data_IF_021208068867
#
_entry.id   IF_021208068867
#
_cell.length_a   1.000
_cell.length_b   1.000
_cell.length_c   1.000
_cell.angle_alpha   90.00
_cell.angle_beta   90.00
_cell.angle_gamma   90.00
#
_symmetry.space_group_name_H-M   'P 1'
#
loop_
_entity.id
_entity.type
_entity.pdbx_description
1 polymer ?
#
# COMPACT_ATOMS: atom_id res chain seq x y z
N UNK A 1 20.87 32.59 -35.36
CA UNK A 1 19.63 32.74 -35.38
C UNK A 1 18.37 32.30 -35.57
N UNK A 2 17.66 31.85 -34.67
CA UNK A 2 16.73 30.36 -35.12
C UNK A 2 15.37 31.29 -36.26
N UNK A 3 15.25 30.40 -36.64
CA UNK A 3 14.52 30.51 -37.58
C UNK A 3 13.30 31.22 -37.34
N UNK A 4 12.43 31.69 -37.73
CA UNK A 4 10.95 32.06 -37.37
C UNK A 4 9.99 31.65 -37.52
N UNK A 5 9.26 30.96 -36.77
CA UNK A 5 8.10 30.10 -36.67
C UNK A 5 6.92 30.83 -37.68
N UNK A 6 6.96 29.81 -38.68
CA UNK A 6 6.10 30.06 -39.94
C UNK A 6 4.21 30.31 -39.25
N UNK A 7 4.06 31.49 -39.57
CA UNK A 7 2.32 31.69 -38.88
C UNK A 7 1.37 30.37 -39.24
N UNK A 8 1.07 29.36 -40.41
CA UNK A 8 0.74 28.91 -40.27
C UNK A 8 0.67 27.77 -39.80
N UNK A 9 1.55 27.06 -38.94
CA UNK A 9 2.03 26.73 -38.06
C UNK A 9 0.99 26.66 -36.85
N UNK A 10 0.75 27.82 -36.18
CA UNK A 10 -0.28 28.38 -35.20
C UNK A 10 -1.50 28.28 -35.56
N UNK A 11 -1.96 29.19 -36.66
CA UNK A 11 -3.19 28.42 -37.02
C UNK A 11 -3.75 26.98 -37.49
N UNK A 12 -3.02 26.30 -38.35
CA UNK A 12 -2.99 24.87 -38.24
C UNK A 12 -2.92 24.21 -36.66
N UNK A 13 -2.65 24.72 -35.50
CA UNK A 13 -2.80 24.26 -34.16
C UNK A 13 -4.17 24.97 -33.30
N UNK A 14 -4.74 26.27 -33.93
CA UNK A 14 -5.93 26.83 -33.46
C UNK A 14 -6.98 25.77 -34.02
N UNK A 15 -6.97 25.29 -35.41
CA UNK A 15 -8.10 24.34 -36.34
C UNK A 15 -8.04 23.04 -35.66
N UNK A 16 -6.83 22.65 -35.40
CA UNK A 16 -6.78 21.37 -34.21
C UNK A 16 -7.68 21.71 -33.25
N UNK A 17 -7.22 22.55 -32.23
CA UNK A 17 -8.03 22.67 -30.62
C UNK A 17 -8.88 23.11 -31.42
N UNK A 18 -9.30 23.41 -32.01
CA UNK A 18 -11.06 24.14 -31.75
C UNK A 18 -11.94 22.46 -32.29
N UNK A 19 -11.05 21.89 -32.92
CA UNK A 19 -11.84 20.69 -33.26
C UNK A 19 -11.59 19.60 -32.22
N UNK A 20 -11.16 19.94 -31.35
CA UNK A 20 -10.68 19.30 -30.21
C UNK A 20 -10.01 17.54 -30.73
N UNK A 21 -9.39 17.71 -31.97
CA UNK A 21 -8.35 16.32 -32.52
C UNK A 21 -9.26 15.28 -33.13
N UNK A 22 -10.73 15.51 -33.43
CA UNK A 22 -11.33 14.82 -34.20
C UNK A 22 -11.30 15.50 -35.92
N UNK A 23 -11.01 16.61 -36.32
CA UNK A 23 -10.46 16.85 -37.48
C UNK A 23 -9.66 16.19 -38.19
N UNK A 24 -9.55 15.50 -39.32
CA UNK A 24 -8.34 14.67 -39.63
C UNK A 24 -7.24 15.86 -40.13
N UNK A 25 -6.13 15.34 -40.03
CA UNK A 25 -4.95 16.19 -40.25
C UNK A 25 -4.83 16.43 -42.01
N UNK A 26 -5.55 15.29 -42.59
CA UNK A 26 -5.72 15.81 -44.10
C UNK A 26 -6.53 17.29 -44.37
N UNK A 27 -7.63 17.19 -43.66
CA UNK A 27 -8.68 18.56 -43.81
C UNK A 27 -8.34 19.55 -43.73
N UNK A 28 -7.32 19.71 -42.98
CA UNK A 28 -6.49 20.67 -42.15
C UNK A 28 -5.33 20.82 -43.10
N UNK A 29 -5.17 20.25 -43.69
CA UNK A 29 -4.01 20.28 -44.86
C UNK A 29 -4.45 20.74 -45.92
N UNK A 30 -5.86 20.94 -46.25
CA UNK A 30 -6.50 21.10 -47.36
C UNK A 30 -6.98 22.65 -47.42
N UNK A 31 -7.25 23.29 -46.06
CA UNK A 31 -7.89 24.68 -45.57
C UNK A 31 -6.60 25.11 -45.70
N UNK A 32 -5.73 24.75 -45.30
CA UNK A 32 -4.53 25.24 -45.12
C UNK A 32 -3.18 25.17 -46.40
N UNK A 33 -3.74 25.02 -47.63
CA UNK A 33 -3.38 24.28 -48.79
C UNK A 33 -2.01 24.30 -48.78
N UNK A 34 -1.45 23.40 -47.45
CA UNK A 34 -0.54 22.87 -47.30
C UNK A 34 0.22 21.38 -47.52
N UNK A 35 0.84 20.74 -47.14
CA UNK A 35 1.12 19.52 -47.46
C UNK A 35 0.63 18.54 -46.32
N UNK A 36 -0.22 17.49 -46.42
CA UNK A 36 -0.33 16.72 -45.51
C UNK A 36 1.21 16.16 -44.18
N UNK A 37 1.57 15.95 -45.05
CA UNK A 37 2.99 15.79 -44.38
C UNK A 37 3.48 17.11 -43.09
N UNK A 38 3.04 18.25 -43.86
CA UNK A 38 3.76 18.91 -42.76
C UNK A 38 2.91 19.08 -41.51
N UNK A 39 1.87 19.17 -42.12
CA UNK A 39 1.37 19.20 -41.00
C UNK A 39 1.17 18.32 -39.57
N UNK A 40 1.38 16.96 -40.20
CA UNK A 40 2.08 15.69 -39.13
C UNK A 40 3.07 15.93 -38.34
N UNK A 41 4.54 16.49 -39.40
CA UNK A 41 5.43 17.26 -38.48
C UNK A 41 5.52 17.87 -37.78
N UNK A 42 4.65 19.07 -38.04
CA UNK A 42 4.18 19.98 -36.81
C UNK A 42 3.22 19.59 -35.90
N UNK A 43 2.36 18.59 -35.89
CA UNK A 43 1.44 17.96 -34.49
C UNK A 43 2.76 17.42 -33.89
N UNK A 44 3.65 16.14 -34.26
CA UNK A 44 4.53 15.97 -33.72
C UNK A 44 5.48 16.67 -33.00
N UNK A 45 6.21 17.85 -33.63
CA UNK A 45 7.23 18.28 -33.34
C UNK A 45 6.75 19.76 -31.94
N UNK A 46 5.59 20.27 -31.90
CA UNK A 46 5.08 20.95 -30.59
C UNK A 46 4.26 19.79 -29.96
N UNK A 47 3.80 18.39 -30.07
CA UNK A 47 3.36 18.25 -29.45
C UNK A 47 1.96 18.23 -29.35
N UNK A 48 1.12 18.71 -30.17
CA UNK A 48 -0.37 19.18 -30.06
C UNK A 48 -1.09 18.44 -28.83
N UNK A 49 -1.15 17.02 -29.14
CA UNK A 49 -1.53 15.99 -28.08
C UNK A 49 -1.80 16.39 -26.31
N UNK A 50 -0.18 16.46 -26.19
CA UNK A 50 0.20 17.33 -24.96
C UNK A 50 -0.35 18.18 -24.54
N UNK A 51 0.03 19.49 -25.55
CA UNK A 51 -0.80 20.79 -25.63
C UNK A 51 -2.62 21.23 -25.21
N UNK A 52 -2.86 20.30 -25.27
CA UNK A 52 -4.48 19.57 -25.38
C UNK A 52 -5.20 19.32 -24.09
N UNK A 53 -4.08 18.19 -23.62
CA UNK A 53 -4.59 17.47 -22.39
C UNK A 53 -3.97 18.38 -21.01
N UNK A 54 -4.35 19.95 -20.99
CA UNK A 54 -3.95 21.08 -20.57
C UNK A 54 -3.61 20.53 -18.81
N UNK A 55 -2.22 20.15 -18.67
CA UNK A 55 -1.48 20.16 -17.58
C UNK A 55 -2.54 19.52 -16.22
N UNK A 56 -2.76 17.94 -16.47
CA UNK A 56 -2.93 17.04 -16.02
C UNK A 56 -1.71 16.14 -16.19
N UNK A 57 -0.77 16.02 -15.62
CA UNK A 57 0.07 15.30 -15.08
C UNK A 57 -0.52 13.93 -14.26
N UNK A 58 -1.40 13.58 -15.17
CA UNK A 58 -1.24 12.44 -14.88
C UNK A 58 0.07 11.62 -15.16
N UNK A 59 0.80 11.48 -13.73
CA UNK A 59 1.81 11.69 -14.12
C UNK A 59 1.58 10.12 -14.48
N UNK A 60 2.54 9.43 -15.68
CA UNK A 60 2.81 8.34 -16.15
C UNK A 60 2.66 7.37 -14.22
N UNK A 61 1.80 7.35 -14.23
CA UNK A 61 1.90 5.71 -13.20
C UNK A 61 2.37 5.03 -14.79
N UNK A 62 3.38 4.70 -14.69
CA UNK A 62 4.07 3.25 -14.77
C UNK A 62 3.07 3.00 -13.84
N UNK A 63 1.85 2.30 -14.71
CA UNK A 63 1.39 0.80 -14.52
C UNK A 63 2.82 0.31 -14.28
N UNK A 64 3.32 0.01 -12.88
CA UNK A 64 4.44 -1.00 -12.82
C UNK A 64 4.49 -1.95 -13.69
N UNK A 65 5.10 -2.33 -14.96
CA UNK A 65 5.32 -3.13 -15.62
C UNK A 65 5.36 -3.82 -14.37
N UNK A 66 4.98 -4.63 -13.55
CA UNK A 66 5.57 -5.86 -12.75
C UNK A 66 5.94 -6.64 -13.29
N UNK A 67 7.22 -6.57 -13.26
CA UNK A 67 8.27 -7.52 -14.29
C UNK A 67 8.39 -8.39 -12.71
N UNK A 68 7.10 -8.96 -12.54
CA UNK A 68 7.57 -10.15 -11.58
C UNK A 68 8.78 -10.94 -12.33
N UNK A 69 10.33 -10.40 -12.11
CA UNK A 69 11.25 -11.56 -12.88
C UNK A 69 10.59 -13.10 -12.45
N UNK A 70 10.09 -13.62 -11.95
CA UNK A 70 9.65 -14.83 -11.41
C UNK A 70 8.42 -15.47 -12.32
N UNK A 71 7.48 -14.77 -12.50
CA UNK A 71 6.08 -15.05 -13.39
C UNK A 71 6.69 -15.13 -14.89
N UNK A 72 7.41 -14.24 -15.56
CA UNK A 72 8.08 -14.51 -16.90
C UNK A 72 9.23 -15.56 -16.62
N UNK A 73 9.93 -15.40 -15.99
CA UNK A 73 11.07 -16.93 -15.70
C UNK A 73 10.27 -18.45 -16.21
N UNK A 74 9.36 -18.20 -15.24
CA UNK A 74 8.62 -18.84 -15.19
C UNK A 74 7.44 -19.15 -15.99
N UNK A 75 7.22 -18.19 -16.61
CA UNK A 75 6.36 -18.78 -18.27
C UNK A 75 6.86 -18.89 -18.94
N UNK A 76 8.57 -18.61 -18.77
CA UNK A 76 9.65 -18.91 -20.22
C UNK A 76 10.05 -20.79 -20.19
N UNK A 77 10.17 -21.05 -18.74
CA UNK A 77 10.28 -22.13 -18.74
C UNK A 77 9.39 -23.16 -18.43
N UNK A 78 8.33 -22.50 -18.86
CA UNK A 78 6.98 -23.72 -19.23
C UNK A 78 6.23 -23.33 -20.72
N UNK A 79 6.49 -22.30 -21.57
CA UNK A 79 6.74 -21.95 -22.86
C UNK A 79 8.26 -22.89 -23.32
N UNK A 80 9.15 -23.31 -22.98
CA UNK A 80 9.53 -24.31 -23.48
C UNK A 80 9.96 -25.74 -23.12
N UNK A 81 8.72 -26.12 -22.42
CA UNK A 81 8.65 -27.46 -21.76
C UNK A 81 7.92 -28.42 -22.95
N UNK A 82 9.14 -29.11 -23.19
CA UNK A 82 8.86 -30.16 -24.41
C UNK A 82 7.79 -30.93 -24.56
N UNK A 83 7.46 -31.18 -23.47
CA UNK A 83 6.35 -32.15 -23.20
C UNK A 83 5.05 -32.04 -23.38
N UNK A 84 4.88 -30.82 -23.29
CA UNK A 84 3.41 -29.76 -23.61
C UNK A 84 3.25 -30.01 -24.82
N UNK A 85 1.91 -30.00 -25.88
CA UNK A 85 2.01 -29.43 -26.97
C UNK A 85 1.90 -27.86 -27.39
N UNK A 86 2.39 -27.37 -28.38
CA UNK A 86 2.02 -25.70 -28.11
C UNK A 86 0.65 -25.49 -28.21
N UNK A 87 -0.61 -26.42 -28.64
CA UNK A 87 -1.56 -26.01 -28.20
C UNK A 87 -2.50 -26.18 -27.25
N UNK A 88 -1.78 -27.21 -26.47
CA UNK A 88 -2.01 -27.58 -24.92
C UNK A 88 -1.59 -26.16 -24.26
N UNK A 89 -0.43 -25.71 -24.21
CA UNK A 89 0.15 -24.72 -23.29
C UNK A 89 -0.51 -23.18 -23.87
N UNK A 90 -1.09 -23.05 -25.00
CA UNK A 90 -2.07 -21.63 -25.54
C UNK A 90 -3.62 -22.48 -24.82
N UNK A 91 -3.30 -23.64 -24.69
CA UNK A 91 -4.55 -24.04 -23.85
C UNK A 91 -4.80 -23.59 -22.18
N UNK A 92 -3.95 -23.60 -22.25
CA UNK A 92 -3.76 -23.37 -20.45
C UNK A 92 -4.00 -22.19 -20.19
N UNK A 93 -2.53 -21.49 -20.82
CA UNK A 93 -2.86 -19.90 -20.78
C UNK A 93 -4.10 -19.11 -20.50
N UNK A 94 -4.71 -19.44 -22.13
CA UNK A 94 -6.09 -19.36 -22.12
C UNK A 94 -7.40 -19.44 -21.42
N UNK A 95 -7.08 -20.19 -20.90
CA UNK A 95 -7.73 -21.08 -19.54
C UNK A 95 -8.06 -20.19 -18.58
N UNK A 96 -6.80 -19.96 -18.06
CA UNK A 96 -6.30 -19.16 -16.82
C UNK A 96 -7.14 -17.28 -16.97
N UNK A 97 -6.84 -17.44 -18.71
CA UNK A 97 -7.32 -15.76 -18.98
C UNK A 97 -8.89 -15.73 -18.66
N UNK A 98 -9.51 -16.89 -19.35
CA UNK A 98 -10.85 -16.57 -19.57
C UNK A 98 -12.04 -17.76 -18.55
N UNK A 99 -11.18 -18.37 -17.14
CA UNK A 99 -12.15 -19.32 -16.34
C UNK A 99 -12.94 -20.10 -17.31
N UNK A 100 -12.81 -20.38 -18.35
CA UNK A 100 -13.46 -20.80 -18.85
C UNK A 100 -13.25 -22.19 -20.72
N UNK A 101 -12.88 -23.22 -20.04
CA UNK A 101 -12.57 -24.69 -20.58
C UNK A 101 -13.08 -24.17 -22.60
N UNK A 102 -14.32 -24.15 -22.94
CA UNK A 102 -14.52 -23.95 -24.16
C UNK A 102 -13.89 -23.02 -25.22
N UNK A 103 -13.71 -21.94 -24.34
CA UNK A 103 -13.38 -20.83 -24.88
C UNK A 103 -11.46 -20.60 -25.03
N UNK A 104 -11.35 -21.57 -24.29
CA UNK A 104 -9.89 -21.36 -23.65
C UNK A 104 -9.20 -22.45 -25.60
N UNK A 105 -10.21 -23.93 -25.87
CA UNK A 105 -9.74 -24.48 -26.21
C UNK A 105 -10.34 -23.81 -28.06
N UNK A 106 -11.50 -23.47 -28.23
CA UNK A 106 -11.46 -22.08 -29.25
C UNK A 106 -10.50 -21.20 -29.73
N UNK A 107 -9.61 -20.47 -28.69
CA UNK A 107 -8.30 -19.61 -28.61
C UNK A 107 -7.21 -20.17 -28.82
N UNK A 108 -6.76 -21.19 -28.29
CA UNK A 108 -6.04 -22.32 -28.43
C UNK A 108 -5.81 -22.94 -29.57
N UNK A 109 -6.73 -22.77 -31.29
CA UNK A 109 -7.07 -23.67 -32.09
C UNK A 109 -7.62 -24.79 -32.13
N UNK A 110 -8.02 -25.27 -31.29
CA UNK A 110 -9.18 -26.72 -31.48
C UNK A 110 -10.36 -26.29 -32.22
N UNK A 111 -10.82 -27.35 -32.91
CA UNK A 111 -11.94 -27.16 -33.54
C UNK A 111 -13.36 -27.13 -33.06
N UNK A 112 -14.00 -26.03 -33.87
CA UNK A 112 -15.26 -25.42 -33.04
C UNK A 112 -16.46 -26.43 -32.40
N UNK A 113 -16.71 -27.80 -33.11
CA UNK A 113 -17.29 -28.40 -33.20
C UNK A 113 -16.66 -29.59 -32.14
N UNK A 114 -15.75 -29.34 -31.50
CA UNK A 114 -15.31 -30.40 -30.92
C UNK A 114 -14.71 -29.44 -29.56
N UNK A 115 -14.84 -28.75 -29.69
CA UNK A 115 -13.98 -27.77 -28.14
C UNK A 115 -14.37 -28.21 -27.38
N UNK A 116 -15.64 -28.33 -26.79
CA UNK A 116 -16.14 -28.29 -25.53
C UNK A 116 -15.55 -29.87 -24.98
N UNK A 117 -15.65 -31.21 -26.06
CA UNK A 117 -15.41 -32.79 -25.61
C UNK A 117 -13.88 -31.96 -25.49
N UNK A 118 -13.06 -31.09 -26.04
CA UNK A 118 -11.07 -31.30 -25.99
C UNK A 118 -11.21 -30.25 -25.10
N UNK A 119 -11.88 -29.30 -24.36
CA UNK A 119 -11.54 -28.85 -23.09
C UNK A 119 -11.54 -29.74 -22.33
N UNK A 120 -12.49 -30.45 -22.22
CA UNK A 120 -13.08 -31.52 -20.53
C UNK A 120 -11.66 -32.91 -20.95
N UNK A 121 -11.24 -33.10 -21.93
CA UNK A 121 -10.40 -33.81 -21.84
C UNK A 121 -9.36 -33.51 -21.65
N UNK A 122 -8.56 -32.26 -22.12
CA UNK A 122 -7.31 -31.63 -21.55
C UNK A 122 -7.30 -31.41 -19.78
N UNK A 123 -8.57 -30.90 -19.48
CA UNK A 123 -8.52 -30.44 -18.06
C UNK A 123 -8.39 -31.84 -17.28
N UNK A 124 -8.73 -33.18 -17.51
CA UNK A 124 -8.94 -34.11 -17.09
C UNK A 124 -7.21 -34.61 -17.34
N UNK A 125 -6.23 -34.39 -18.34
CA UNK A 125 -4.98 -34.64 -18.41
C UNK A 125 -3.93 -34.26 -17.22
N UNK A 126 -3.54 -34.94 -16.82
CA UNK A 126 -3.14 -35.17 -15.60
C UNK A 126 -2.17 -33.57 -15.50
N UNK A 127 -0.85 -33.45 -16.62
CA UNK A 127 0.06 -32.31 -16.88
C UNK A 127 -0.60 -31.18 -16.65
N UNK A 128 -1.53 -30.89 -17.81
CA UNK A 128 -2.50 -29.82 -18.29
C UNK A 128 -2.90 -29.02 -17.20
N UNK A 129 -3.93 -30.10 -16.10
CA UNK A 129 -4.33 -29.81 -15.20
C UNK A 129 -3.36 -29.24 -13.85
N UNK A 130 -1.67 -29.97 -13.53
CA UNK A 130 -0.93 -29.60 -12.79
C UNK A 130 -0.50 -27.96 -13.43
N UNK A 131 -0.47 -27.77 -14.31
CA UNK A 131 -0.14 -26.95 -15.39
C UNK A 131 -0.96 -25.35 -14.85
N UNK A 132 -2.26 -25.81 -15.04
CA UNK A 132 -3.54 -24.78 -14.58
C UNK A 132 -3.22 -24.40 -12.81
N UNK A 133 -3.25 -25.25 -12.16
CA UNK A 133 -2.80 -25.22 -10.98
C UNK A 133 -1.53 -24.38 -10.41
N UNK A 134 -0.63 -24.40 -11.28
CA UNK A 134 0.84 -23.88 -11.01
C UNK A 134 0.36 -22.43 -11.75
N UNK A 135 -0.03 -22.23 -12.19
CA UNK A 135 -0.36 -20.66 -13.10
C UNK A 135 -1.27 -20.24 -12.60
N UNK A 136 -2.94 -20.78 -12.00
CA UNK A 136 -3.33 -19.88 -10.85
C UNK A 136 -2.68 -19.69 -9.29
N UNK A 137 -1.88 -20.93 -9.15
CA UNK A 137 -1.01 -20.32 -7.56
C UNK A 137 -0.09 -19.41 -7.66
N UNK A 138 0.60 -18.96 -8.62
CA UNK A 138 0.95 -17.87 -9.63
C UNK A 138 0.25 -16.52 -9.36
N UNK A 139 -0.93 -17.12 -9.91
CA UNK A 139 -1.69 -15.82 -10.24
C UNK A 139 -2.43 -15.15 -8.61
N UNK A 140 -2.94 -16.22 -8.19
CA UNK A 140 -3.00 -16.07 -6.62
C UNK A 140 -2.16 -15.20 -5.61
N UNK A 141 -0.91 -16.24 -5.29
CA UNK A 141 0.20 -15.19 -4.92
C UNK A 141 0.43 -13.63 -4.95
N UNK A 142 0.70 -13.51 -6.57
CA UNK A 142 0.34 -12.09 -7.14
C UNK A 142 -0.29 -11.28 -7.48
N UNK A 143 -1.64 -11.76 -7.07
CA UNK A 143 -2.63 -10.77 -6.53
C UNK A 143 -2.99 -10.69 -4.82
N UNK A 144 -2.31 -11.72 -4.37
CA UNK A 144 -2.23 -11.18 -3.01
C UNK A 144 -1.27 -10.61 -2.81
N UNK A 145 -0.02 -10.21 -3.18
CA UNK A 145 1.19 -9.47 -2.88
C UNK A 145 0.84 -7.92 -3.26
N UNK A 146 0.04 -8.04 -4.78
CA UNK A 146 -0.64 -6.96 -4.85
C UNK A 146 -1.85 -6.20 -3.94
N UNK A 147 -2.82 -7.09 -3.15
CA UNK A 147 -3.47 -7.05 -2.42
C UNK A 147 -2.56 -6.42 -1.05
N UNK A 148 -1.62 -7.07 -0.86
CA UNK A 148 -1.08 -6.82 0.76
C UNK A 148 -0.32 -5.76 0.12
N UNK A 149 -0.03 -4.98 -0.85
CA UNK A 149 0.82 -3.94 -0.91
C UNK A 149 -0.75 -2.74 -0.79
N UNK A 150 -1.63 -3.10 -1.67
CA UNK A 150 -2.62 -1.92 -1.17
C UNK A 150 -2.78 -1.88 0.54
N UNK A 151 -3.40 -2.75 1.03
CA UNK A 151 -3.59 -3.20 2.31
C UNK A 151 -2.10 -1.72 3.21
N UNK A 152 -1.40 -2.32 2.69
CA UNK A 152 0.02 -1.72 3.72
C UNK A 152 -0.25 0.08 3.09
N UNK A 153 -0.91 0.34 2.53
CA UNK A 153 -1.13 1.44 1.98
C UNK A 153 -2.14 2.33 2.79
N UNK A 154 -2.89 1.16 2.96
CA UNK A 154 -4.12 1.97 4.14
C UNK A 154 -3.55 1.99 5.31
N UNK A 155 -2.92 1.10 5.52
CA UNK A 155 -2.45 1.32 7.19
C UNK A 155 -1.47 2.56 7.34
N UNK A 156 -0.71 2.40 6.32
CA UNK A 156 0.11 3.42 6.52
C UNK A 156 -0.61 5.31 6.84
N UNK A 157 -1.65 4.96 6.06
CA UNK A 157 -2.92 6.41 5.84
C UNK A 157 -3.49 6.22 7.46
N UNK A 158 -3.96 4.84 7.94
CA UNK A 158 -4.78 4.28 9.40
C UNK A 158 -4.02 5.05 10.26
N UNK A 159 -2.84 4.93 10.29
CA UNK A 159 -1.91 5.21 11.32
C UNK A 159 -1.09 6.13 11.37
N UNK A 160 -1.20 7.06 10.42
CA UNK A 160 -0.63 8.53 10.19
C UNK A 160 -1.16 9.32 11.40
N UNK A 161 -0.18 9.73 11.86
CA UNK A 161 0.14 10.59 12.90
C UNK A 161 0.60 12.16 12.44
N UNK A 162 0.12 12.94 12.57
CA UNK A 162 -0.12 14.42 12.36
C UNK A 162 1.25 15.47 13.01
N UNK A 163 1.67 14.44 13.70
CA UNK A 163 2.87 15.37 14.80
C UNK A 163 3.77 14.51 13.71
N UNK A 164 4.18 13.59 13.25
CA UNK A 164 5.08 13.47 12.12
C UNK A 164 5.71 14.38 11.43
N UNK A 165 4.55 15.32 11.01
CA UNK A 165 4.30 15.96 9.82
C UNK A 165 4.41 17.56 9.82
N UNK A 166 4.22 17.72 11.47
CA UNK A 166 3.92 19.26 11.77
C UNK A 166 4.22 19.54 12.80
N UNK A 167 4.93 20.74 13.48
CA UNK A 167 5.66 21.19 15.01
C UNK A 167 4.41 22.32 14.98
N UNK A 168 3.78 22.26 15.83
CA UNK A 168 2.76 23.36 16.07
C UNK A 168 2.77 24.06 17.68
N UNK A 169 2.42 24.91 18.39
CA UNK A 169 3.00 25.23 19.65
C UNK A 169 2.47 27.30 19.98
N UNK A 170 2.58 27.81 20.78
CA UNK A 170 2.33 29.28 20.53
C UNK A 170 3.67 29.80 21.16
N UNK A 171 3.40 31.28 20.39
CA UNK A 171 4.59 32.31 20.35
C UNK A 171 4.25 33.68 20.89
N UNK A 172 4.88 34.19 21.27
CA UNK A 172 4.95 35.33 21.79
C UNK A 172 5.63 36.49 20.64
N UNK A 173 4.92 37.17 19.72
CA UNK A 173 4.64 38.16 18.86
C UNK A 173 4.37 39.64 19.63
N UNK A 174 5.47 40.61 19.44
CA UNK A 174 5.14 41.50 19.28
C UNK A 174 3.78 42.67 18.45
N UNK A 175 3.32 43.28 19.20
CA UNK A 175 1.56 43.51 18.26
C UNK A 175 2.25 45.11 17.49
N UNK A 176 2.54 44.68 16.37
CA UNK A 176 2.79 45.68 15.39
C UNK A 176 1.95 46.88 15.19
N UNK A 177 2.51 48.32 14.87
CA UNK A 177 1.62 49.30 14.62
C UNK A 177 1.97 50.05 13.44
N UNK A 178 1.38 51.11 12.70
CA UNK A 178 1.96 51.49 11.48
C UNK A 178 3.15 51.92 11.37
N UNK A 179 3.72 52.64 12.48
CA UNK A 179 5.20 52.70 13.22
C UNK A 179 6.21 51.94 13.98
N UNK A 180 5.61 49.93 13.49
CA UNK A 180 6.65 49.77 14.78
C UNK A 180 6.07 48.78 15.82
N UNK A 181 6.97 48.01 16.74
CA UNK A 181 5.91 47.19 17.73
C UNK A 181 5.70 48.60 18.51
N UNK A 182 3.96 48.02 18.75
CA UNK A 182 3.31 49.00 20.09
C UNK A 182 4.04 48.58 21.40
N UNK A 183 4.52 49.96 21.89
CA UNK A 183 4.62 49.93 22.96
C UNK A 183 3.48 50.92 24.04
N UNK A 184 3.44 50.17 25.79
CA UNK A 184 3.04 50.66 26.14
C UNK A 184 3.47 52.12 26.93
N UNK A 185 2.38 52.57 27.67
CA UNK A 185 2.50 53.85 28.26
C UNK A 185 4.30 54.01 28.89
N UNK A 186 4.63 52.74 29.42
CA UNK A 186 6.16 52.62 30.05
C UNK A 186 7.19 51.80 29.26
N UNK A 187 6.62 52.26 27.89
CA UNK A 187 7.90 51.89 27.11
C UNK A 187 8.35 50.33 26.72
N UNK A 188 6.95 49.29 27.48
CA UNK A 188 7.65 48.15 27.43
C UNK A 188 6.33 47.39 26.11
N UNK A 189 6.87 46.64 25.49
CA UNK A 189 6.47 45.73 23.90
C UNK A 189 4.96 44.88 24.00
N UNK A 190 4.31 45.82 23.66
CA UNK A 190 2.62 44.71 23.96
C UNK A 190 3.15 43.42 23.22
N UNK A 191 3.16 42.42 24.11
CA UNK A 191 3.51 41.32 23.31
C UNK A 191 1.86 40.58 22.90
N UNK A 192 1.45 39.75 21.99
CA UNK A 192 0.28 38.96 21.21
C UNK A 192 0.69 37.53 21.38
N UNK A 193 -0.01 36.85 21.79
CA UNK A 193 -0.30 35.16 21.93
C UNK A 193 -0.49 34.77 20.80
N UNK A 194 0.42 33.72 19.42
CA UNK A 194 -0.18 33.47 18.17
C UNK A 194 0.18 31.99 18.03
N UNK A 195 -0.59 31.46 17.93
CA UNK A 195 -0.54 30.00 17.61
C UNK A 195 0.29 29.71 15.66
N UNK A 196 1.46 28.82 16.05
CA UNK A 196 2.27 28.48 14.88
C UNK A 196 2.05 27.35 15.02
N UNK A 197 2.43 26.70 13.48
CA UNK A 197 2.31 25.89 12.36
C UNK A 197 3.46 25.63 11.27
N UNK A 198 4.75 24.71 12.01
CA UNK A 198 5.97 24.80 11.08
C UNK A 198 5.42 23.41 10.62
N UNK A 199 5.94 23.35 9.39
CA UNK A 199 6.19 21.88 8.58
C UNK A 199 7.63 21.29 8.90
N UNK A 200 7.95 20.05 9.19
CA UNK A 200 9.18 19.46 9.16
C UNK A 200 9.73 19.46 7.59
N UNK A 201 10.83 19.11 7.61
CA UNK A 201 11.72 19.08 6.78
C UNK A 201 11.75 17.77 5.58
N UNK A 202 11.81 18.41 4.41
CA UNK A 202 11.35 17.63 3.38
C UNK A 202 11.66 15.68 3.40
N UNK A 203 13.23 16.08 3.69
CA UNK A 203 13.72 14.98 3.96
C UNK A 203 13.49 13.75 5.15
N UNK A 204 12.70 14.62 5.87
CA UNK A 204 12.15 13.70 7.09
C UNK A 204 10.65 13.53 7.47
N UNK A 205 10.16 13.37 5.97
CA UNK A 205 8.69 13.53 5.92
C UNK A 205 8.14 12.50 4.77
N UNK A 206 7.34 11.60 5.10
CA UNK A 206 6.81 10.93 3.98
C UNK A 206 5.14 11.66 3.68
N UNK A 207 5.59 12.42 2.13
CA UNK A 207 4.55 13.05 1.89
C UNK A 207 3.73 12.24 1.10
N UNK A 208 3.95 10.81 0.95
CA UNK A 208 2.40 10.08 0.39
C UNK A 208 1.28 10.30 0.78
N UNK A 209 1.04 10.34 2.34
CA UNK A 209 -0.13 10.20 2.92
C UNK A 209 -0.76 12.07 3.00
N UNK A 210 -0.12 12.96 2.33
CA UNK A 210 -0.67 14.24 2.16
C UNK A 210 -1.57 14.63 1.34
N UNK A 211 -2.36 15.24 1.19
CA UNK A 211 -3.63 14.97 0.17
C UNK A 211 -3.45 16.61 0.07
N UNK A 212 -3.42 18.31 0.58
CA UNK A 212 -3.09 19.34 0.44
C UNK A 212 -2.67 20.06 1.50
N UNK A 213 -1.67 21.15 0.99
CA UNK A 213 -0.79 21.94 1.72
C UNK A 213 -1.26 23.36 0.95
N UNK A 214 -1.43 24.19 2.02
CA UNK A 214 -1.98 25.86 1.89
C UNK A 214 -1.20 26.59 2.68
N UNK A 215 -0.53 27.72 1.93
CA UNK A 215 -0.06 28.19 2.89
C UNK A 215 -0.95 29.85 2.99
N UNK A 216 -1.40 29.96 4.10
CA UNK A 216 -2.52 31.16 4.64
C UNK A 216 -1.65 32.54 4.91
N UNK A 217 -2.28 33.88 5.15
CA UNK A 217 -1.94 34.92 5.98
C UNK A 217 -1.61 34.49 7.16
N UNK A 218 -2.14 33.43 7.68
CA UNK A 218 -2.09 32.80 8.85
C UNK A 218 -1.02 31.80 10.06
N UNK A 219 -0.63 31.26 8.52
CA UNK A 219 -0.11 30.24 9.29
C UNK A 219 -0.28 28.98 7.75
N UNK A 220 -0.03 27.80 7.86
CA UNK A 220 0.22 26.61 7.13
C UNK A 220 -1.24 25.50 7.70
N UNK A 221 -1.77 25.24 6.24
CA UNK A 221 -2.57 24.20 6.77
C UNK A 221 -2.41 23.01 5.81
N UNK A 222 -2.10 21.87 6.37
CA UNK A 222 -2.30 20.82 5.38
C UNK A 222 -3.24 19.06 6.25
N UNK A 223 -3.43 19.01 4.88
CA UNK A 223 -4.79 17.53 4.89
C UNK A 223 -3.75 16.44 4.89
N UNK A 224 -4.19 15.59 5.40
CA UNK A 224 -3.84 14.21 5.73
C UNK A 224 -4.81 13.16 4.98
N UNK A 225 -4.71 12.35 4.26
CA UNK A 225 -5.57 11.35 3.45
C UNK A 225 -6.91 10.69 4.59
N UNK A 226 -7.67 10.36 4.30
CA UNK A 226 -8.87 9.86 4.80
C UNK A 226 -8.21 9.26 6.13
N UNK A 227 -7.87 9.04 7.01
CA UNK A 227 -7.86 7.47 8.27
C UNK A 227 -8.87 7.06 8.59
N UNK A 228 -10.05 7.68 8.26
CA UNK A 228 -11.51 6.30 9.17
C UNK A 228 -11.71 6.23 7.48
N UNK A 229 -11.80 6.01 6.26
CA UNK A 229 -11.84 5.62 5.55
C UNK A 229 -10.76 4.15 4.87
N UNK A 230 -9.69 4.64 5.44
CA UNK A 230 -8.54 3.70 5.50
C UNK A 230 -8.71 2.15 6.53
N UNK A 231 -9.49 2.70 7.65
CA UNK A 231 -10.07 2.03 8.71
C UNK A 231 -10.90 0.94 8.67
N UNK A 232 -11.97 1.24 7.37
CA UNK A 232 -13.02 0.45 6.92
C UNK A 232 -12.86 0.04 6.14
N UNK A 233 -11.60 0.15 5.14
CA UNK A 233 -11.32 -0.68 3.55
C UNK A 233 -10.46 -1.69 4.54
N UNK A 234 -9.46 -1.13 5.58
CA UNK A 234 -8.81 -2.54 6.48
C UNK A 234 -9.77 -3.30 6.98
N UNK A 235 -10.59 -3.23 7.94
CA UNK A 235 -11.81 -4.13 8.56
C UNK A 235 -12.87 -5.05 7.91
N UNK A 236 -13.08 -4.34 6.42
CA UNK A 236 -13.48 -5.55 5.64
C UNK A 236 -12.87 -5.94 4.96
N UNK A 237 -11.60 -6.20 4.69
CA UNK A 237 -10.77 -7.14 4.30
C UNK A 237 -9.94 -8.08 5.57
N UNK A 238 -10.17 -7.64 6.62
CA UNK A 238 -9.85 -8.40 7.64
C UNK A 238 -11.04 -9.34 7.94
N UNK A 239 -12.33 -8.80 7.73
CA UNK A 239 -13.29 -10.06 7.88
C UNK A 239 -13.52 -10.54 6.54
N UNK A 240 -13.26 -10.08 5.12
CA UNK A 240 -12.79 -11.13 4.08
C UNK A 240 -11.67 -11.93 3.80
N UNK A 241 -10.91 -12.23 4.50
CA UNK A 241 -9.96 -12.87 4.64
C UNK A 241 -10.42 -14.08 4.92
N UNK A 242 -10.42 -15.29 4.20
CA UNK A 242 -10.69 -16.50 4.25
C UNK A 242 -10.17 -17.24 5.62
N UNK A 243 -10.78 -17.82 6.47
CA UNK A 243 -9.92 -18.50 8.43
C UNK A 243 -9.38 -19.03 8.28
N UNK A 244 -8.67 -19.59 7.44
CA UNK A 244 -7.52 -20.64 7.03
C UNK A 244 -6.47 -19.48 7.58
N UNK A 245 -6.64 -18.35 7.11
CA UNK A 245 -5.28 -17.39 7.23
C UNK A 245 -5.46 -16.73 8.53
N UNK A 246 -7.09 -16.37 9.62
CA UNK A 246 -7.09 -16.30 10.47
C UNK A 246 -6.37 -16.54 11.37
N UNK A 247 -6.90 -18.26 11.13
CA UNK A 247 -6.40 -19.37 12.02
C UNK A 247 -4.96 -19.15 11.96
N UNK A 248 -3.75 -19.07 10.88
CA UNK A 248 -2.42 -19.10 11.01
C UNK A 248 -1.99 -17.91 11.38
N UNK A 249 -2.47 -16.53 11.42
CA UNK A 249 -2.18 -15.58 11.96
C UNK A 249 -2.32 -15.42 13.66
N UNK A 250 -3.39 -15.78 14.59
CA UNK A 250 -3.97 -16.31 15.65
C UNK A 250 -2.73 -17.13 16.13
N UNK A 251 -2.33 -18.75 15.27
CA UNK A 251 -1.08 -19.45 15.49
C UNK A 251 -0.05 -18.75 15.86
N UNK A 252 0.43 -17.62 15.25
CA UNK A 252 1.77 -17.14 15.36
C UNK A 252 1.62 -16.08 16.28
N UNK A 253 0.31 -15.10 16.78
CA UNK A 253 0.23 -14.32 17.64
C UNK A 253 0.35 -15.26 19.14
N UNK A 254 -0.11 -16.21 19.39
CA UNK A 254 -0.47 -17.14 20.09
C UNK A 254 1.18 -17.79 20.22
N UNK A 255 1.81 -18.28 19.19
CA UNK A 255 3.52 -18.40 19.38
C UNK A 255 4.45 -17.46 20.18
N UNK A 256 4.09 -16.06 19.65
CA UNK A 256 5.08 -14.92 20.17
C UNK A 256 4.36 -14.39 21.84
N UNK A 257 3.25 -14.81 22.09
CA UNK A 257 2.27 -14.24 23.27
C UNK A 257 3.31 -15.41 24.26
N UNK A 258 3.22 -16.44 24.06
CA UNK A 258 3.87 -17.82 24.78
C UNK A 258 5.50 -17.57 24.89
N UNK A 259 6.14 -16.95 24.02
CA UNK A 259 7.78 -16.65 23.95
C UNK A 259 7.87 -15.31 24.73
N UNK A 260 7.03 -14.10 24.79
CA UNK A 260 6.94 -13.24 25.72
C UNK A 260 6.57 -13.81 26.88
N UNK A 261 5.23 -14.63 27.48
CA UNK A 261 5.27 -14.89 28.41
C UNK A 261 6.37 -15.79 28.99
N UNK A 262 7.12 -16.74 28.71
CA UNK A 262 8.56 -17.15 28.80
C UNK A 262 9.24 -16.55 29.15
N UNK A 263 9.60 -15.24 28.40
CA UNK A 263 10.96 -14.04 28.64
C UNK A 263 10.23 -13.24 29.83
N UNK A 264 9.06 -13.11 30.19
CA UNK A 264 8.45 -12.30 31.31
C UNK A 264 8.65 -13.19 32.36
N UNK A 265 8.46 -14.71 32.39
CA UNK A 265 8.68 -15.79 33.83
C UNK A 265 10.61 -15.87 34.05
N UNK A 266 10.80 -16.00 32.99
CA UNK A 266 12.80 -16.06 32.69
C UNK A 266 13.17 -15.09 33.53
N UNK A 267 12.36 -13.59 33.16
CA UNK A 267 13.04 -12.22 34.19
C UNK A 267 12.51 -12.41 35.13
N UNK A 268 11.02 -12.77 35.62
CA UNK A 268 10.84 -13.18 37.60
C UNK A 268 11.90 -14.35 38.34
N UNK A 269 11.90 -15.53 37.59
CA UNK A 269 12.62 -16.42 38.03
C UNK A 269 14.10 -15.64 38.07
N UNK A 270 14.87 -14.75 37.48
CA UNK A 270 16.21 -14.15 37.39
C UNK A 270 15.92 -13.29 38.69
N UNK A 271 14.86 -12.30 38.61
CA UNK A 271 15.36 -11.76 39.53
C UNK A 271 14.63 -12.24 40.79
N UNK A 272 13.37 -13.19 41.22
CA UNK A 272 13.53 -13.83 42.42
C UNK A 272 14.71 -14.70 42.79
N UNK A 273 15.45 -15.29 41.99
CA UNK A 273 16.88 -15.75 42.33
C UNK A 273 17.92 -14.64 42.90
N UNK A 274 18.23 -13.07 42.25
CA UNK A 274 18.37 -12.11 42.58
C UNK A 274 17.63 -12.00 44.06
N UNK A 275 16.40 -12.06 44.40
CA UNK A 275 16.09 -12.00 45.60
C UNK A 275 16.20 -12.78 46.68
N UNK A 276 15.49 -14.15 46.15
CA UNK A 276 16.28 -15.09 47.25
C UNK A 276 17.33 -15.28 47.44
N UNK A 277 18.76 -14.09 46.52
CA UNK A 277 20.46 -14.61 46.96
C UNK A 277 20.59 -13.69 47.88
N UNK A 278 19.70 -12.35 48.50
CA UNK A 278 20.41 -11.22 49.78
C UNK A 278 19.37 -11.40 50.95
N UNK A 279 18.57 -12.58 50.90
CA UNK A 279 18.08 -12.62 52.35
C UNK A 279 17.94 -14.32 52.62
N UNK A 280 18.95 -14.65 52.85
CA UNK A 280 19.47 -15.77 54.02
C UNK A 280 19.07 -15.47 55.55
N UNK A 281 17.71 -15.06 55.82
CA UNK A 281 17.55 -15.55 57.11
C UNK A 281 17.02 -17.26 57.16
N UNK A 282 17.97 -17.79 57.67
CA UNK A 282 17.30 -19.45 58.36
C UNK A 282 16.81 -18.88 59.41
N UNK A 283 15.43 -19.50 58.98
CA UNK A 283 14.06 -19.59 59.75
C UNK A 283 15.12 -21.02 60.46
N UNK A 284 15.32 -20.53 61.73
CA UNK A 284 15.72 -21.82 62.47
C UNK A 284 14.38 -22.38 63.32
N UNK A 285 14.15 -23.64 62.95
CA UNK A 285 12.46 -23.92 63.00
C UNK A 285 12.44 -24.25 64.56
N UNK A 286 11.69 -23.28 65.10
CA UNK A 286 11.27 -23.13 66.45
C UNK A 286 10.76 -24.37 67.09
N UNK A 287 10.26 -24.80 66.50
CA UNK A 287 9.71 -26.41 67.04
C UNK A 287 8.25 -25.75 67.30
N UNK A 288 7.50 -25.30 66.98
CA UNK A 288 6.08 -24.62 66.97
C UNK A 288 5.05 -25.78 65.96
N UNK A 289 5.86 -26.04 65.40
CA UNK A 289 4.92 -27.29 64.43
C UNK A 289 5.03 -28.41 65.13
N UNK A 290 5.80 -28.61 65.82
CA UNK A 290 6.07 -29.97 66.64
C UNK A 290 4.92 -29.93 67.74
N UNK A 291 5.12 -29.07 68.52
CA UNK A 291 4.27 -28.35 69.85
C UNK A 291 2.45 -28.36 69.39
N UNK A 292 2.23 -28.26 68.01
CA UNK A 292 1.16 -28.01 67.30
C UNK A 292 0.40 -29.98 67.27
N UNK A 293 1.09 -30.55 66.66
CA UNK A 293 0.92 -32.00 66.59
C UNK A 293 0.93 -32.78 67.94
N UNK A 294 1.64 -32.37 69.09
CA UNK A 294 1.58 -32.72 70.31
C UNK A 294 -0.19 -32.53 71.09
N UNK A 295 -0.26 -31.53 70.81
CA UNK A 295 -1.55 -31.19 71.05
C UNK A 295 -2.96 -31.39 70.82
N UNK A 296 -2.57 -31.78 69.64
CA UNK A 296 -3.84 -32.41 69.13
C UNK A 296 -4.11 -34.42 69.34
N UNK A 297 -3.25 -34.69 69.85
CA UNK A 297 -3.54 -36.23 70.11
C UNK A 297 -4.05 -35.93 71.28
N UNK A 298 -4.11 -34.67 72.43
CA UNK A 298 -4.29 -35.13 73.61
C UNK A 298 -6.11 -34.72 73.98
N UNK A 299 -6.66 -33.82 72.82
CA UNK A 299 -8.15 -33.14 72.58
C UNK A 299 -9.04 -34.18 72.47
N UNK A 300 -8.58 -35.30 71.86
CA UNK A 300 -9.68 -36.42 71.16
C UNK A 300 -9.42 -37.98 72.00
N UNK A 301 -9.11 -38.32 73.09
CA UNK A 301 -8.65 -39.60 73.39
C UNK A 301 -9.62 -39.66 74.42
N UNK A 302 -10.48 -38.77 75.03
CA UNK A 302 -11.79 -39.08 76.40
C UNK A 302 -13.21 -39.06 75.62
N UNK A 303 -13.48 -39.55 74.28
CA UNK A 303 -14.89 -40.07 73.93
C UNK A 303 -14.98 -41.86 73.09
N UNK A 304 -14.81 -42.25 73.88
CA UNK A 304 -15.78 -44.05 73.67
C UNK A 304 -16.15 -44.49 74.79
#
# INVERSE_FOLDING_TARGET
>A
MARQRSPDRDKAFEIYKASKGEKPLIDIAAELNLKPSQIRKWKSQDKWDEQMNGNVTIAKRSVTNVKNPKTKEKLKEILEDEELTEKERLFCLYYVKYFNGTQAALKAGYSKDGAHVQASRLLRRERVSSYIKELKGELIENVFVEAMDVLKEYIKIAFADITNYVTFGQKEVPVMGIFGPMKDESGKEITRIINYVDLHEADMVDGSIITEVKLGKDGVSVKLADKMKALDKLSQYFDLVPDNFKRKIEEERHKMQMEVQKAQIDKIKADTSRIKGDEGEEYEDDGFIDALEGKTAEVWEDET
#
